data_IF_273592747924
#
_entry.id   IF_273592747924
#
_cell.length_a   1.000
_cell.length_b   1.000
_cell.length_c   1.000
_cell.angle_alpha   90.00
_cell.angle_beta   90.00
_cell.angle_gamma   90.00
#
_symmetry.space_group_name_H-M   'P 1'
#
loop_
_entity.id
_entity.type
_entity.pdbx_description
1 polymer ?
#
# COMPACT_ATOMS: atom_id res chain seq x y z
N UNK A 1 12.09 -14.97 -14.49
CA UNK A 1 11.70 -14.91 -13.95
C UNK A 1 11.75 -14.03 -14.00
N UNK A 2 11.76 -13.46 -14.15
CA UNK A 2 11.86 -13.15 -13.29
C UNK A 2 10.98 -12.23 -12.66
N UNK A 3 10.18 -11.92 -12.60
CA UNK A 3 9.64 -11.52 -12.50
C UNK A 3 8.87 -11.53 -11.06
N UNK A 4 10.34 -11.15 -10.42
CA UNK A 4 10.49 -11.20 -8.86
C UNK A 4 9.94 -9.35 -8.82
N UNK A 5 9.34 -8.81 -9.54
CA UNK A 5 9.09 -7.46 -8.93
C UNK A 5 7.57 -7.47 -9.03
N UNK A 6 6.89 -8.70 -9.61
CA UNK A 6 5.58 -8.50 -9.29
C UNK A 6 5.53 -9.25 -7.64
N UNK A 7 6.72 -9.85 -7.40
CA UNK A 7 6.41 -9.97 -6.05
C UNK A 7 7.27 -10.01 -5.05
N UNK A 8 7.86 -8.47 -5.14
CA UNK A 8 8.18 -7.48 -4.33
C UNK A 8 7.83 -7.28 -3.52
N UNK A 9 8.14 -7.43 -1.67
CA UNK A 9 7.25 -6.76 -0.87
C UNK A 9 7.94 -5.40 -0.01
N UNK A 10 7.48 -4.64 0.44
CA UNK A 10 8.14 -3.97 1.26
C UNK A 10 9.00 -3.82 1.95
N UNK A 11 10.00 -3.79 2.64
CA UNK A 11 10.32 -4.20 3.37
C UNK A 11 10.39 -3.83 4.89
N UNK A 12 9.11 -2.88 4.71
CA UNK A 12 8.47 -2.65 6.11
C UNK A 12 7.21 -2.26 5.45
N UNK A 13 6.41 -3.77 6.02
CA UNK A 13 5.03 -4.56 5.99
C UNK A 13 3.95 -3.46 6.72
N UNK A 14 4.64 -2.95 8.01
CA UNK A 14 4.15 -1.71 8.93
C UNK A 14 3.68 -1.00 8.51
N UNK A 15 4.35 -0.19 7.44
CA UNK A 15 3.74 1.03 6.89
C UNK A 15 4.16 1.49 5.72
N UNK A 16 3.13 2.24 5.05
CA UNK A 16 2.80 2.21 3.75
C UNK A 16 3.72 3.15 3.06
N UNK A 17 4.27 2.90 1.62
CA UNK A 17 5.05 3.71 1.41
C UNK A 17 4.35 4.61 0.11
N UNK A 18 3.78 5.56 -0.03
CA UNK A 18 3.08 5.77 -1.66
C UNK A 18 4.19 6.64 -2.00
N UNK A 19 5.43 6.78 -2.12
CA UNK A 19 6.43 7.72 -2.87
C UNK A 19 7.36 6.79 -3.90
N UNK A 20 7.00 5.36 -3.77
CA UNK A 20 7.48 4.29 -4.30
C UNK A 20 6.75 3.63 -5.16
N UNK A 21 6.62 3.81 -6.92
CA UNK A 21 5.24 3.10 -7.83
C UNK A 21 5.37 1.74 -7.70
N UNK A 22 5.99 0.94 -7.65
CA UNK A 22 6.12 -0.23 -7.08
C UNK A 22 5.12 -0.60 -6.25
N UNK A 23 5.68 0.15 -4.73
CA UNK A 23 5.12 0.10 -3.73
C UNK A 23 3.58 -0.14 -3.77
N UNK A 24 2.90 1.23 -4.29
CA UNK A 24 1.66 1.40 -4.25
C UNK A 24 0.93 0.60 -4.97
N UNK A 25 1.82 0.43 -5.90
CA UNK A 25 0.94 -1.01 -6.81
C UNK A 25 0.66 -2.00 -6.05
N UNK A 26 1.30 -2.42 -5.30
CA UNK A 26 1.92 -3.78 -4.06
C UNK A 26 0.75 -3.40 -2.90
N UNK A 27 0.73 -2.23 -2.63
CA UNK A 27 -0.40 -1.61 -1.66
C UNK A 27 -1.99 -1.81 -2.06
N UNK A 28 -2.15 -1.03 -3.07
CA UNK A 28 -3.27 -1.27 -3.70
C UNK A 28 -3.82 -2.91 -4.28
N UNK A 29 -3.14 -3.96 -4.26
CA UNK A 29 -3.21 -5.17 -4.58
C UNK A 29 -3.81 -5.94 -3.41
N UNK A 30 -2.74 -5.64 -2.49
CA UNK A 30 -2.79 -6.01 -0.95
C UNK A 30 -4.61 -5.32 -0.13
N UNK A 31 -4.47 -4.40 -0.47
CA UNK A 31 -6.01 -4.06 -0.10
C UNK A 31 -7.18 -3.70 -0.80
N UNK A 32 -6.92 -4.37 -1.62
CA UNK A 32 -8.11 -4.15 -3.03
C UNK A 32 -8.53 -2.67 -3.22
N UNK A 33 -7.80 -1.78 -3.21
CA UNK A 33 -8.64 -0.51 -3.53
C UNK A 33 -7.67 0.07 -4.65
N UNK A 34 -8.03 1.35 -5.18
CA UNK A 34 -7.19 2.04 -5.73
C UNK A 34 -6.07 3.16 -5.53
N UNK A 35 -5.44 3.40 -6.39
CA UNK A 35 -4.28 4.13 -5.65
C UNK A 35 -4.40 5.72 -5.47
N UNK A 36 -5.75 5.93 -6.11
CA UNK A 36 -6.50 7.24 -5.08
C UNK A 36 -6.67 7.30 -3.88
N UNK A 37 -7.61 5.86 -3.59
CA UNK A 37 -8.12 5.29 -2.22
C UNK A 37 -6.88 5.05 -1.88
N UNK A 38 -5.95 5.17 -1.91
CA UNK A 38 -4.96 4.25 -1.09
C UNK A 38 -4.55 5.81 -0.80
N UNK A 39 -3.62 6.58 -1.21
CA UNK A 39 -3.44 7.99 -0.94
C UNK A 39 -4.14 9.28 -0.32
N UNK A 40 -5.63 8.78 -0.52
CA UNK A 40 -6.52 9.81 0.35
C UNK A 40 -6.11 8.90 2.02
N UNK A 41 -6.18 7.76 1.85
CA UNK A 41 -6.34 7.01 3.17
C UNK A 41 -4.79 7.34 4.10
N UNK A 42 -3.94 7.11 3.39
CA UNK A 42 -2.59 7.97 4.11
C UNK A 42 -3.08 8.65 4.71
N UNK A 43 -3.25 9.99 3.53
CA UNK A 43 -3.46 11.36 4.06
C UNK A 43 -4.36 11.70 4.94
N UNK A 44 -5.36 10.45 5.49
CA UNK A 44 -6.13 10.65 6.34
C UNK A 44 -5.77 10.14 7.66
N UNK A 45 -4.82 8.86 7.71
CA UNK A 45 -4.66 8.45 8.92
C UNK A 45 -3.40 8.09 9.42
N UNK A 46 -2.04 8.50 7.96
CA UNK A 46 -0.73 8.40 8.00
C UNK A 46 -0.41 7.07 7.55
N UNK A 47 0.73 7.00 7.67
CA UNK A 47 1.63 5.28 7.15
C UNK A 47 1.32 4.16 7.58
N UNK A 48 0.68 4.32 8.88
CA UNK A 48 0.33 2.82 9.42
C UNK A 48 -0.26 2.16 8.38
N UNK A 49 0.40 0.94 8.19
CA UNK A 49 -0.55 0.06 7.34
C UNK A 49 -2.08 -0.55 8.42
N UNK A 50 -2.07 -0.58 8.90
CA UNK A 50 -2.87 -1.44 10.00
C UNK A 50 -3.91 0.11 10.14
N UNK A 51 -3.81 1.31 10.16
CA UNK A 51 -4.45 2.48 10.59
C UNK A 51 -5.47 2.58 8.77
N UNK A 52 -4.63 2.50 7.52
CA UNK A 52 -4.86 2.64 6.48
C UNK A 52 -5.71 1.63 6.17
N UNK A 53 -5.42 0.60 6.30
CA UNK A 53 -6.55 -1.18 6.41
C UNK A 53 -7.92 -0.96 6.90
N UNK A 54 -7.96 -0.15 7.72
CA UNK A 54 -9.01 -0.09 8.83
C UNK A 54 -9.62 1.24 8.71
N UNK A 55 -9.12 2.26 7.99
CA UNK A 55 -9.73 3.56 6.88
C UNK A 55 -10.34 2.75 5.58
N UNK A 56 -9.63 1.64 4.99
CA UNK A 56 -10.37 1.19 3.76
C UNK A 56 -11.20 0.06 4.02
N UNK A 57 -11.43 -0.16 5.27
CA UNK A 57 -12.43 -1.32 5.81
C UNK A 57 -12.25 -2.26 5.04
N UNK A 58 -11.05 -2.88 4.98
CA UNK A 58 -10.55 -4.01 4.46
C UNK A 58 -10.02 -4.51 6.09
#
# INVERSE_FOLDING_TARGET
MSDDLTKRRPQDSSKVNIHEPWEVNWWCGEFNCTKTQLVAAVNAVGVSAAAVRKYLGK
#
